data_IF_025957914074
#
_entry.id   IF_025957914074
#
_cell.length_a   1.000
_cell.length_b   1.000
_cell.length_c   1.000
_cell.angle_alpha   90.00
_cell.angle_beta   90.00
_cell.angle_gamma   90.00
#
_symmetry.space_group_name_H-M   'P 1'
#
loop_
_entity.id
_entity.type
_entity.pdbx_description
1 polymer ?
#
# COMPACT_ATOMS: atom_id res chain seq x y z
N UNK A 1 7.11 12.63 3.53
CA UNK A 1 5.76 12.94 4.00
C UNK A 1 5.54 11.33 4.14
N UNK A 2 5.46 10.83 5.74
CA UNK A 2 4.98 9.58 5.94
C UNK A 2 3.31 8.95 5.63
N UNK A 3 2.85 7.93 5.26
CA UNK A 3 1.11 8.32 4.82
C UNK A 3 1.22 6.86 5.70
N UNK A 4 0.34 6.71 7.04
CA UNK A 4 -0.76 5.67 7.60
C UNK A 4 -1.23 4.55 6.19
N UNK A 5 -1.31 3.74 6.49
CA UNK A 5 -1.55 2.21 5.24
C UNK A 5 -3.14 2.76 4.82
N UNK A 6 -4.37 3.16 6.15
CA UNK A 6 -5.19 4.04 5.03
C UNK A 6 -4.96 5.00 5.01
N UNK A 7 -4.30 6.23 4.55
CA UNK A 7 -4.04 7.35 3.60
C UNK A 7 -3.51 6.87 2.79
N UNK A 8 -2.36 5.99 2.54
CA UNK A 8 -1.31 5.08 1.48
C UNK A 8 -2.82 4.58 0.43
N UNK A 9 -3.58 3.73 1.14
CA UNK A 9 -4.51 2.69 0.16
C UNK A 9 -5.36 4.13 -0.85
N UNK A 10 -6.01 4.82 0.19
CA UNK A 10 -6.45 6.59 -0.14
C UNK A 10 -6.29 6.76 -1.73
N UNK A 11 -4.34 6.83 -1.60
CA UNK A 11 -3.85 7.77 -2.69
C UNK A 11 -3.11 6.76 -3.84
N UNK A 12 -3.46 5.34 -3.68
CA UNK A 12 -2.88 4.48 -4.47
C UNK A 12 -4.79 4.03 -5.60
N UNK A 13 -5.86 4.17 -4.46
CA UNK A 13 -6.80 4.24 -5.32
C UNK A 13 -7.28 5.58 -6.60
N UNK A 14 -6.68 6.39 -5.59
CA UNK A 14 -6.53 8.26 -6.55
C UNK A 14 -6.41 7.46 -7.95
N UNK A 15 -4.66 7.48 -7.47
CA UNK A 15 -3.75 7.32 -9.04
C UNK A 15 -3.87 6.28 -9.80
N UNK A 16 -5.04 4.79 -9.71
CA UNK A 16 -5.21 4.39 -10.30
C UNK A 16 -6.48 4.83 -11.41
N UNK A 17 -7.39 6.07 -11.08
CA UNK A 17 -7.98 6.54 -11.66
C UNK A 17 -7.68 7.96 -12.10
N UNK A 18 -6.80 8.33 -12.09
CA UNK A 18 -6.02 9.26 -12.77
C UNK A 18 -5.46 8.46 -13.89
N UNK A 19 -4.27 7.57 -13.55
CA UNK A 19 -4.17 7.08 -14.51
C UNK A 19 -5.05 6.02 -15.94
N UNK A 20 -6.29 5.47 -15.27
CA UNK A 20 -7.03 5.32 -16.35
C UNK A 20 -7.58 6.47 -17.20
N UNK A 21 -7.75 7.59 -16.20
CA UNK A 21 -7.87 9.18 -17.36
C UNK A 21 -6.65 9.38 -17.93
N UNK A 22 -5.41 8.91 -18.00
CA UNK A 22 -3.87 9.61 -18.45
C UNK A 22 -3.14 8.75 -18.26
N UNK A 23 -3.44 7.85 -19.14
CA UNK A 23 -2.10 6.77 -18.59
C UNK A 23 -0.79 7.44 -19.54
N UNK A 24 -0.09 8.24 -19.75
CA UNK A 24 0.92 8.71 -19.85
C UNK A 24 1.27 9.44 -19.27
N UNK A 25 0.88 9.75 -17.82
CA UNK A 25 1.66 10.31 -16.93
C UNK A 25 2.74 9.18 -15.60
N UNK A 26 3.69 9.12 -16.61
CA UNK A 26 5.09 8.07 -15.70
C UNK A 26 5.53 8.40 -14.76
N UNK A 27 5.04 9.63 -14.06
CA UNK A 27 5.73 9.84 -12.85
C UNK A 27 4.46 9.62 -11.85
N UNK A 28 2.97 9.31 -11.88
CA UNK A 28 1.78 8.73 -11.26
C UNK A 28 2.39 7.19 -11.53
N UNK A 29 2.62 6.83 -12.55
CA UNK A 29 2.54 5.07 -12.75
C UNK A 29 4.12 4.51 -11.14
N UNK A 30 5.31 5.37 -11.46
CA UNK A 30 6.64 4.97 -10.16
C UNK A 30 5.99 5.69 -9.52
N UNK A 31 5.08 6.38 -8.76
CA UNK A 31 4.53 6.77 -7.19
C UNK A 31 3.54 5.33 -7.16
N UNK A 32 3.03 5.14 -7.88
CA UNK A 32 1.53 3.85 -8.14
C UNK A 32 2.68 2.42 -7.39
N UNK A 33 3.28 2.11 -8.05
CA UNK A 33 4.25 1.15 -8.12
C UNK A 33 4.98 0.97 -6.30
N UNK A 34 5.59 2.33 -6.29
CA UNK A 34 6.07 2.39 -5.13
C UNK A 34 5.19 2.46 -3.88
N UNK A 35 4.20 2.68 -3.97
CA UNK A 35 3.30 2.83 -2.69
C UNK A 35 2.11 1.50 -2.66
N UNK A 36 2.58 0.50 -3.64
CA UNK A 36 1.99 -0.46 -3.57
C UNK A 36 3.04 -2.01 -2.96
N UNK A 37 4.34 -1.30 -3.09
CA UNK A 37 5.22 -2.33 -2.53
C UNK A 37 4.99 -2.11 -1.15
N UNK A 38 5.32 -0.65 -0.32
CA UNK A 38 4.73 0.01 0.83
C UNK A 38 4.23 -0.44 1.74
N UNK A 39 2.90 -0.40 0.90
CA UNK A 39 1.65 -1.13 1.21
C UNK A 39 1.68 -2.46 1.69
N UNK A 40 2.07 -3.49 0.44
CA UNK A 40 1.81 -4.96 0.51
C UNK A 40 3.36 -5.20 1.62
N UNK A 41 4.37 -4.47 2.24
CA UNK A 41 5.05 -5.14 3.55
C UNK A 41 4.29 -4.91 4.57
N UNK A 42 3.72 -3.66 4.63
CA UNK A 42 3.04 -2.83 5.53
C UNK A 42 1.66 -4.35 6.02
N UNK A 43 1.11 -4.49 5.15
CA UNK A 43 -0.12 -5.88 5.12
C UNK A 43 0.95 -7.24 5.36
N UNK A 44 1.88 -7.41 5.14
CA UNK A 44 2.89 -8.96 5.69
C UNK A 44 3.23 -8.29 6.87
N UNK A 45 3.48 -7.71 7.38
CA UNK A 45 4.18 -7.37 9.28
C UNK A 45 2.78 -7.18 9.54
N UNK A 46 1.80 -6.94 9.58
CA UNK A 46 0.95 -6.73 10.07
C UNK A 46 -0.23 -8.34 10.50
N UNK A 47 0.14 -8.63 8.99
CA UNK A 47 -0.23 -10.38 8.48
C UNK A 47 0.52 -11.37 9.82
N UNK A 48 2.35 -11.31 9.78
CA UNK A 48 3.03 -12.04 10.59
C UNK A 48 2.53 -11.39 11.93
N UNK A 49 2.85 -10.23 13.11
CA UNK A 49 2.92 -9.73 13.74
C UNK A 49 1.56 -10.60 14.80
N UNK A 50 0.73 -10.41 13.77
CA UNK A 50 -1.19 -10.87 14.10
C UNK A 50 -0.73 -12.57 14.38
N UNK A 51 0.00 -13.15 13.08
CA UNK A 51 -0.06 -14.53 13.94
C UNK A 51 1.01 -14.99 14.70
N UNK A 52 2.23 -14.07 15.29
CA UNK A 52 2.96 -14.48 15.85
C UNK A 52 1.97 -14.28 17.81
N UNK A 53 1.28 -13.39 17.63
CA UNK A 53 0.63 -13.12 18.89
C UNK A 53 -0.56 -13.80 19.22
N UNK A 54 -1.39 -14.87 18.21
CA UNK A 54 -2.23 -15.66 18.51
C UNK A 54 -0.97 -17.50 19.06
N UNK A 55 0.30 -17.36 18.93
CA UNK A 55 0.48 -18.58 19.00
C UNK A 55 1.73 -18.72 20.59
N UNK A 56 1.20 -17.61 21.34
CA UNK A 56 1.57 -17.45 22.58
C UNK A 56 0.58 -17.74 23.99
N UNK A 57 -0.64 -17.90 23.78
CA UNK A 57 -2.03 -18.28 24.45
C UNK A 57 -1.93 -20.27 24.21
N UNK A 58 -1.07 -20.84 24.34
CA UNK A 58 -0.92 -22.31 24.54
C UNK A 58 -0.17 -23.04 25.39
#
# INVERSE_FOLDING_TARGET
>A
MYLSPRERGIVIRALIKVLAMEPRANEYKKLLDRLREEHEREEEILLINGFLCNMDDG
#
